data_IF_762245775490
#
_entry.id   IF_762245775490
#
_cell.length_a   1.000
_cell.length_b   1.000
_cell.length_c   1.000
_cell.angle_alpha   90.00
_cell.angle_beta   90.00
_cell.angle_gamma   90.00
#
_symmetry.space_group_name_H-M   'P 1'
#
loop_
_entity.id
_entity.type
_entity.pdbx_description
1 polymer ?
#
# COMPACT_ATOMS: atom_id res chain seq x y z
N UNK A 1 -20.54 -6.43 -2.64
CA UNK A 1 -19.16 -7.20 -3.10
C UNK A 1 -19.69 -7.16 -4.19
N UNK A 2 -18.63 -5.74 -5.07
CA UNK A 2 -18.66 -5.70 -6.83
C UNK A 2 -17.46 -7.02 -7.11
N UNK A 3 -17.16 -7.65 -7.59
CA UNK A 3 -16.12 -7.95 -8.56
C UNK A 3 -15.48 -7.13 -9.50
N UNK A 4 -14.06 -6.96 -9.33
CA UNK A 4 -13.07 -5.81 -10.06
C UNK A 4 -13.54 -6.16 -12.00
N UNK A 5 -14.25 -7.00 -11.91
CA UNK A 5 -14.02 -7.04 -13.61
C UNK A 5 -14.86 -5.71 -14.71
N UNK A 6 -16.15 -5.28 -13.39
CA UNK A 6 -16.75 -3.73 -13.89
C UNK A 6 -16.43 -2.41 -13.43
N UNK A 7 -15.00 -2.37 -12.87
CA UNK A 7 -14.92 -1.20 -12.48
C UNK A 7 -13.98 -0.16 -13.10
N UNK A 8 -15.27 1.13 -13.62
CA UNK A 8 -14.88 2.72 -14.70
C UNK A 8 -13.93 2.86 -13.21
N UNK A 9 -13.79 4.27 -13.69
CA UNK A 9 -12.92 5.67 -13.09
C UNK A 9 -13.47 5.85 -12.06
N UNK A 10 -14.96 5.59 -11.46
CA UNK A 10 -16.05 6.51 -10.94
C UNK A 10 -15.85 5.06 -9.66
N UNK A 11 -16.07 4.07 -10.11
CA UNK A 11 -16.09 3.10 -9.31
C UNK A 11 -14.91 2.54 -8.34
N UNK A 12 -13.87 2.78 -9.03
CA UNK A 12 -12.40 2.55 -8.92
C UNK A 12 -11.83 2.94 -7.43
N UNK A 13 -12.27 4.27 -7.08
CA UNK A 13 -11.97 4.50 -5.50
C UNK A 13 -12.52 4.16 -4.92
N UNK A 14 -13.80 3.29 -4.63
CA UNK A 14 -14.87 2.97 -3.75
C UNK A 14 -14.21 1.63 -3.78
N UNK A 15 -13.88 0.85 -4.59
CA UNK A 15 -13.56 -0.40 -4.51
C UNK A 15 -11.92 -0.57 -3.53
N UNK A 16 -11.17 0.30 -4.28
CA UNK A 16 -10.12 0.35 -3.80
C UNK A 16 -9.85 1.22 -2.75
N UNK A 17 -11.11 2.01 -2.42
CA UNK A 17 -11.08 2.26 -0.53
C UNK A 17 -11.10 0.65 0.48
N UNK A 18 -12.02 0.00 -0.50
CA UNK A 18 -12.77 -1.40 0.06
C UNK A 18 -11.09 -2.33 0.49
N UNK A 19 -10.38 -2.25 -0.61
CA UNK A 19 -9.40 -3.37 -0.43
C UNK A 19 -8.29 -2.72 0.63
N UNK A 20 -8.02 -1.30 0.22
CA UNK A 20 -7.48 -0.81 0.89
C UNK A 20 -7.72 -0.96 2.83
N UNK A 21 -8.83 -0.62 3.12
CA UNK A 21 -9.29 -1.27 4.35
C UNK A 21 -9.27 -2.33 5.11
N UNK A 22 -9.21 -3.39 4.34
CA UNK A 22 -8.86 -4.60 4.20
C UNK A 22 -7.32 -5.13 4.84
N UNK A 23 -6.52 -4.80 3.27
CA UNK A 23 -5.69 -4.37 3.42
C UNK A 23 -4.43 -4.26 4.79
N UNK A 24 -4.64 -2.88 5.41
CA UNK A 24 -4.45 -1.96 6.08
C UNK A 24 -4.70 -2.23 7.64
N UNK A 25 -6.08 -2.45 7.60
CA UNK A 25 -6.40 -2.51 9.40
C UNK A 25 -6.75 -4.44 9.68
N UNK A 26 -7.06 -5.16 8.31
CA UNK A 26 -7.46 -6.37 8.99
C UNK A 26 -6.37 -7.40 8.58
N UNK A 27 -5.10 -6.94 7.76
CA UNK A 27 -4.20 -7.90 7.64
C UNK A 27 -2.86 -7.59 8.42
N UNK A 28 -2.10 -8.77 8.56
CA UNK A 28 -0.80 -8.04 8.98
C UNK A 28 0.04 -9.02 8.11
N UNK A 29 1.17 -7.71 7.14
CA UNK A 29 2.41 -9.06 6.61
C UNK A 29 3.14 -10.08 7.56
N UNK A 30 3.58 -11.02 6.93
CA UNK A 30 4.62 -11.85 7.93
C UNK A 30 6.00 -11.78 7.25
N UNK A 31 6.85 -11.75 7.56
CA UNK A 31 8.06 -11.84 6.84
C UNK A 31 9.36 -12.68 8.02
N UNK A 32 10.09 -13.51 7.85
CA UNK A 32 10.45 -14.58 8.99
C UNK A 32 9.28 -14.40 10.24
N UNK A 33 10.55 -13.83 11.14
CA UNK A 33 9.92 -13.97 12.91
C UNK A 33 9.52 -12.30 12.66
N UNK A 34 9.33 -11.42 12.16
CA UNK A 34 8.59 -10.18 12.06
C UNK A 34 7.20 -9.82 11.22
N UNK A 35 6.54 -9.01 12.19
CA UNK A 35 5.24 -8.99 11.78
C UNK A 35 4.96 -7.25 11.27
N UNK A 36 4.35 -6.76 10.50
CA UNK A 36 4.01 -5.51 9.86
C UNK A 36 2.57 -5.56 9.86
N UNK A 37 1.66 -4.07 9.71
CA UNK A 37 0.75 -3.57 8.98
C UNK A 37 1.35 -2.72 7.87
N UNK A 38 0.55 -2.59 7.21
CA UNK A 38 0.53 -2.20 6.09
C UNK A 38 0.12 -0.64 6.30
N UNK A 39 0.93 0.02 5.93
CA UNK A 39 0.54 1.83 6.39
C UNK A 39 0.42 3.04 5.16
N UNK A 40 0.94 2.47 3.71
CA UNK A 40 1.24 3.50 3.27
C UNK A 40 1.03 2.31 1.58
N UNK A 41 0.35 2.45 0.81
CA UNK A 41 0.20 1.74 -0.63
C UNK A 41 -0.33 2.33 -1.70
N UNK A 42 -0.17 2.46 -3.06
CA UNK A 42 -0.22 2.78 -4.07
C UNK A 42 -1.06 1.83 -4.73
N UNK A 43 -2.46 1.93 -5.46
CA UNK A 43 -3.15 1.47 -6.76
C UNK A 43 -2.59 1.51 -7.96
N UNK A 44 -2.49 0.86 -8.49
CA UNK A 44 -2.22 0.38 -10.19
C UNK A 44 -3.61 -0.42 -10.69
N UNK A 45 -4.37 0.09 -11.93
CA UNK A 45 -5.26 -0.81 -12.53
C UNK A 45 -5.39 -0.66 -13.93
N UNK A 46 -4.92 -1.34 -14.90
CA UNK A 46 -5.26 -1.19 -16.20
C UNK A 46 -6.23 -2.06 -16.59
N UNK A 47 -7.74 -1.43 -17.03
CA UNK A 47 -8.43 -2.27 -17.86
C UNK A 47 -8.96 -1.41 -19.05
N UNK A 48 -9.88 -2.72 -19.77
CA UNK A 48 -10.96 -1.82 -21.14
C UNK A 48 -11.41 -0.58 -20.26
N UNK A 49 -11.58 -0.51 -19.48
CA UNK A 49 -12.97 0.66 -18.44
C UNK A 49 -11.75 1.52 -17.53
N UNK A 50 -10.61 1.26 -17.62
CA UNK A 50 -9.72 1.87 -16.41
C UNK A 50 -8.57 1.65 -17.22
N UNK A 51 -7.83 2.09 -18.05
CA UNK A 51 -6.86 2.51 -19.03
C UNK A 51 -5.84 3.17 -17.98
N UNK A 52 -5.66 2.82 -16.84
CA UNK A 52 -4.31 3.94 -16.42
C UNK A 52 -3.40 3.18 -16.79
N UNK A 53 -2.28 4.09 -16.95
CA UNK A 53 -1.29 3.88 -18.17
C UNK A 53 0.46 4.18 -17.14
N UNK A 54 -0.17 4.15 -15.93
CA UNK A 54 0.38 4.40 -14.88
C UNK A 54 1.26 3.08 -14.25
N UNK A 55 0.63 1.71 -14.76
CA UNK A 55 1.11 0.96 -14.70
C UNK A 55 1.78 0.13 -15.33
N UNK A 56 2.73 -0.72 -15.08
CA UNK A 56 3.89 -1.53 -15.97
C UNK A 56 3.43 -2.13 -16.75
N UNK A 57 2.67 -3.00 -16.37
CA UNK A 57 1.80 -4.11 -17.63
C UNK A 57 2.53 -5.43 -17.72
N UNK A 58 3.20 -5.56 -16.79
CA UNK A 58 4.37 -7.20 -16.67
C UNK A 58 3.03 -8.34 -16.54
N UNK A 59 3.32 -9.56 -16.78
CA UNK A 59 2.54 -10.58 -16.92
C UNK A 59 2.41 -10.84 -15.74
N UNK A 60 3.05 -10.89 -14.55
CA UNK A 60 2.78 -10.91 -13.37
C UNK A 60 1.38 -10.33 -12.68
N UNK A 61 1.31 -9.04 -12.90
CA UNK A 61 0.25 -7.82 -12.33
C UNK A 61 -1.05 -8.28 -13.48
N UNK A 62 -1.02 -9.24 -14.41
CA UNK A 62 -2.42 -9.97 -14.71
C UNK A 62 -2.93 -10.86 -13.69
N UNK A 63 -2.51 -12.02 -12.89
CA UNK A 63 -2.24 -12.67 -11.74
C UNK A 63 -2.79 -12.13 -10.64
N UNK A 64 -3.91 -12.73 -9.79
CA UNK A 64 -3.99 -12.20 -8.46
C UNK A 64 -3.05 -13.01 -7.23
N UNK A 65 -2.71 -12.16 -5.78
CA UNK A 65 -2.32 -12.24 -5.19
C UNK A 65 -0.82 -12.94 -5.29
N UNK A 66 0.19 -12.61 -6.04
CA UNK A 66 1.54 -12.74 -6.56
C UNK A 66 2.47 -11.58 -6.10
N UNK A 67 3.60 -11.77 -5.19
CA UNK A 67 4.51 -10.79 -4.95
C UNK A 67 5.20 -9.86 -6.60
N UNK A 68 5.06 -8.94 -6.50
CA UNK A 68 5.62 -8.50 -7.80
C UNK A 68 6.81 -7.28 -8.12
N UNK A 69 7.82 -7.96 -8.18
CA UNK A 69 8.99 -6.73 -8.03
C UNK A 69 8.67 -5.77 -9.24
N UNK A 70 8.74 -4.72 -9.05
CA UNK A 70 7.80 -3.55 -9.95
C UNK A 70 9.70 -2.86 -11.03
N UNK A 71 9.28 -2.55 -11.45
CA UNK A 71 10.64 -1.88 -12.75
C UNK A 71 10.63 -0.51 -11.79
N UNK A 72 10.26 -0.28 -10.49
CA UNK A 72 11.00 0.94 -10.03
C UNK A 72 11.10 0.70 -8.38
N UNK A 73 11.57 -0.16 -8.31
CA UNK A 73 12.52 -1.26 -7.58
C UNK A 73 11.59 -1.00 -6.35
N UNK A 74 10.50 -1.15 -6.30
CA UNK A 74 9.79 -1.80 -4.89
C UNK A 74 8.92 -3.08 -5.02
N UNK A 75 7.82 -3.50 -4.49
CA UNK A 75 6.78 -4.65 -4.11
C UNK A 75 5.56 -4.38 -4.57
N UNK A 76 5.14 -5.14 -5.29
CA UNK A 76 3.85 -4.99 -5.23
C UNK A 76 3.14 -6.29 -4.72
N UNK A 77 1.80 -6.05 -4.39
CA UNK A 77 0.60 -7.31 -4.53
C UNK A 77 -0.10 -7.28 -5.56
N UNK A 78 -0.29 -7.87 -6.31
CA UNK A 78 -1.25 -8.18 -7.63
C UNK A 78 -2.31 -8.38 -7.44
N UNK A 79 -3.29 -8.21 -8.24
CA UNK A 79 -4.77 -8.14 -8.46
C UNK A 79 -5.52 -7.99 -9.80
N UNK A 80 -4.64 -8.83 -10.71
CA UNK A 80 -4.68 -9.03 -11.56
C UNK A 80 -6.00 -10.27 -12.15
N UNK A 81 -6.66 -10.01 -13.47
CA UNK A 81 -7.98 -11.39 -13.46
C UNK A 81 -7.64 -12.46 -14.69
N UNK A 82 -6.43 -12.17 -15.64
CA UNK A 82 -6.14 -12.99 -16.01
C UNK A 82 -6.28 -11.97 -17.75
N UNK A 83 -7.18 -11.09 -17.54
CA UNK A 83 -7.17 -10.12 -19.03
C UNK A 83 -6.67 -8.50 -18.43
N UNK A 84 -7.54 -8.25 -17.20
CA UNK A 84 -6.70 -6.75 -16.85
C UNK A 84 -5.36 -6.82 -15.51
N UNK A 85 -4.81 -5.62 -15.43
CA UNK A 85 -3.42 -6.10 -14.74
C UNK A 85 -3.71 -4.84 -13.69
N UNK A 86 -3.21 -5.45 -12.89
CA UNK A 86 -3.48 -4.92 -11.04
C UNK A 86 -2.09 -4.99 -10.37
N UNK A 87 -1.96 -3.84 -9.57
CA UNK A 87 -0.88 -3.85 -8.50
C UNK A 87 -0.92 -2.59 -7.46
N UNK A 88 -0.70 -2.91 -6.36
CA UNK A 88 -0.66 -2.23 -4.95
C UNK A 88 0.65 -1.96 -4.95
N UNK A 89 1.11 -1.20 -4.84
CA UNK A 89 2.85 -0.96 -4.39
C UNK A 89 2.38 -0.59 -2.75
N UNK A 90 3.29 -1.05 -2.19
CA UNK A 90 3.73 -1.18 -0.82
C UNK A 90 4.83 0.00 -0.91
N UNK A 91 4.55 0.96 0.30
CA UNK A 91 5.55 2.34 0.18
C UNK A 91 5.56 2.38 2.00
N UNK A 92 5.03 2.02 2.58
CA UNK A 92 5.38 2.40 4.10
C UNK A 92 4.58 0.87 4.66
N UNK A 93 5.81 0.51 6.10
CA UNK A 93 4.85 -0.76 6.61
C UNK A 93 5.10 0.31 8.20
N UNK A 94 4.05 -0.34 9.35
CA UNK A 94 4.37 -0.30 10.82
C UNK A 94 5.25 -1.40 11.47
N UNK A 95 6.01 -1.53 11.65
CA UNK A 95 6.32 -2.73 12.83
C UNK A 95 5.84 -3.02 13.88
N UNK A 96 5.35 -4.27 14.37
CA UNK A 96 4.53 -4.75 15.49
C UNK A 96 5.40 -5.16 16.23
N UNK A 97 6.36 -5.04 16.35
CA UNK A 97 7.15 -6.24 16.97
C UNK A 97 7.75 -4.96 17.81
N UNK A 98 7.94 -3.56 17.29
CA UNK A 98 8.96 -2.85 17.79
C UNK A 98 7.93 -1.71 17.90
N UNK A 99 7.65 -0.44 18.65
CA UNK A 99 6.74 0.30 19.18
C UNK A 99 7.45 1.65 18.77
N UNK A 100 6.88 2.32 17.58
CA UNK A 100 6.91 3.51 16.46
C UNK A 100 7.98 2.81 15.77
N UNK A 101 8.22 1.52 15.27
CA UNK A 101 9.06 1.16 14.28
C UNK A 101 8.48 1.13 12.95
N UNK A 102 8.80 2.33 12.14
CA UNK A 102 7.98 2.70 11.02
C UNK A 102 9.63 2.66 9.36
N UNK A 103 8.77 2.07 8.26
CA UNK A 103 9.73 1.73 7.27
C UNK A 103 8.93 2.52 6.37
N UNK A 104 9.48 3.53 5.41
CA UNK A 104 9.06 4.25 4.31
C UNK A 104 9.48 4.28 3.46
N UNK A 105 8.57 4.58 2.18
CA UNK A 105 9.38 4.60 0.64
C UNK A 105 9.72 3.41 0.32
N UNK A 106 8.99 2.55 -1.29
CA UNK A 106 8.95 1.64 -1.89
C UNK A 106 10.07 0.75 -1.90
N UNK A 107 11.53 1.50 -1.94
CA UNK A 107 12.50 0.53 -1.95
C UNK A 107 13.26 0.34 -0.73
N UNK A 108 12.73 1.05 0.39
CA UNK A 108 13.54 1.24 1.60
C UNK A 108 12.28 -0.27 2.31
N UNK A 109 11.05 -0.31 2.05
CA UNK A 109 10.41 -1.51 1.69
C UNK A 109 10.97 -2.97 1.43
N UNK A 110 11.42 -2.50 0.35
CA UNK A 110 11.34 -4.04 -0.12
C UNK A 110 13.04 -4.30 0.21
N UNK A 111 13.63 -3.54 1.01
CA UNK A 111 15.17 -3.82 1.24
C UNK A 111 14.95 -4.51 3.03
N UNK A 112 13.87 -3.87 3.61
CA UNK A 112 13.73 -4.39 4.94
C UNK A 112 13.02 -5.58 4.92
N UNK A 113 12.44 -6.03 3.89
CA UNK A 113 11.17 -7.35 3.95
C UNK A 113 12.47 -8.44 2.94
N UNK A 114 13.36 -7.93 2.36
CA UNK A 114 14.69 -9.07 2.24
C UNK A 114 15.38 -8.88 3.54
N UNK A 115 15.68 -7.92 4.17
CA UNK A 115 16.98 -8.20 5.50
C UNK A 115 16.61 -8.44 6.68
N UNK A 116 14.73 -9.06 6.70
CA UNK A 116 14.22 -9.21 7.58
C UNK A 116 14.11 -10.96 7.52
N UNK A 117 14.38 -11.51 6.37
CA UNK A 117 14.66 -13.09 5.87
C UNK A 117 15.44 -13.91 6.60
N UNK A 118 14.38 -15.20 7.08
CA UNK A 118 15.53 -15.50 7.72
C UNK A 118 17.29 -16.14 7.09
N UNK A 119 17.93 -16.75 7.39
CA UNK A 119 19.20 -16.87 7.12
C UNK A 119 19.02 -18.24 5.79
N UNK A 120 19.99 -18.05 4.69
CA UNK A 120 19.49 -18.64 3.66
C UNK A 120 19.58 -19.86 3.56
N UNK A 121 20.37 -20.64 4.51
CA UNK A 121 20.40 -22.02 4.84
C UNK A 121 19.35 -22.65 5.92
N UNK A 122 18.61 -21.32 6.07
CA UNK A 122 17.16 -22.15 6.87
C UNK A 122 15.77 -21.79 6.09
N UNK A 123 14.87 -22.81 6.23
CA UNK A 123 13.65 -23.24 5.45
C UNK A 123 12.72 -22.55 6.22
N UNK A 124 12.47 -21.14 5.82
CA UNK A 124 11.65 -20.06 6.26
C UNK A 124 10.53 -20.20 4.59
N UNK A 125 9.76 -19.94 5.30
CA UNK A 125 8.49 -19.29 4.81
C UNK A 125 8.78 -18.07 3.60
N UNK A 126 8.07 -17.96 3.00
CA UNK A 126 8.04 -16.28 2.06
C UNK A 126 7.58 -15.21 2.94
N UNK A 127 6.69 -14.69 2.08
CA UNK A 127 5.98 -13.05 3.06
C UNK A 127 4.76 -13.68 2.51
N UNK A 128 3.66 -13.32 3.66
CA UNK A 128 2.34 -13.63 3.43
C UNK A 128 1.43 -12.89 4.05
N UNK A 129 0.23 -12.88 4.61
CA UNK A 129 -0.60 -12.22 4.65
C UNK A 129 -1.78 -12.81 5.88
N UNK A 130 -2.17 -12.65 6.87
CA UNK A 130 -2.48 -13.40 7.46
C UNK A 130 -4.09 -12.17 8.30
N UNK A 131 -4.87 -12.46 8.73
CA UNK A 131 -5.86 -12.05 8.92
C UNK A 131 -5.29 -10.98 10.99
N UNK A 132 -5.49 -10.25 10.52
CA UNK A 132 -5.37 -9.16 12.63
C UNK A 132 -6.42 -9.23 12.51
N UNK A 133 -6.56 -9.56 14.04
CA UNK A 133 -7.71 -8.43 14.85
C UNK A 133 -7.60 -7.28 15.13
N UNK A 134 -8.15 -6.36 15.12
CA UNK A 134 -8.07 -4.90 14.93
C UNK A 134 -9.03 -4.09 14.73
N UNK A 135 -9.48 -2.83 15.60
CA UNK A 135 -10.25 -1.82 15.28
C UNK A 135 -9.97 -1.31 13.51
N UNK A 136 -10.90 -1.26 13.19
CA UNK A 136 -10.63 -0.86 11.46
C UNK A 136 -10.71 0.94 12.09
N UNK A 137 -9.14 1.65 12.17
CA UNK A 137 -9.02 2.62 11.97
C UNK A 137 -8.88 3.99 11.15
N UNK A 138 -8.25 5.17 11.40
CA UNK A 138 -8.93 5.79 10.13
C UNK A 138 -7.30 6.32 9.35
N UNK A 139 -8.31 5.87 8.15
CA UNK A 139 -7.70 6.01 6.60
C UNK A 139 -7.73 7.37 5.98
N UNK A 140 -6.59 8.15 5.08
CA UNK A 140 -6.08 8.90 4.28
C UNK A 140 -5.83 8.39 2.99
N UNK A 141 -6.86 9.23 2.25
CA UNK A 141 -6.82 9.43 0.61
C UNK A 141 -5.70 10.78 0.05
N UNK A 142 -4.68 10.32 -0.67
CA UNK A 142 -3.75 11.70 -1.52
C UNK A 142 -3.60 11.01 -2.82
N UNK A 143 -3.13 11.68 -3.54
CA UNK A 143 -2.43 11.48 -5.31
C UNK A 143 -1.30 10.69 -4.77
N UNK A 144 -1.17 9.92 -5.77
CA UNK A 144 0.35 8.99 -6.34
C UNK A 144 1.52 9.82 -6.01
N UNK A 145 2.62 9.57 -5.90
CA UNK A 145 3.69 10.47 -5.60
C UNK A 145 4.56 9.84 -6.79
N UNK A 146 5.55 10.48 -7.82
CA UNK A 146 6.23 10.62 -8.25
C UNK A 146 6.12 9.78 -9.85
N UNK A 147 4.65 9.82 -10.29
CA UNK A 147 4.05 9.84 -11.56
C UNK A 147 4.42 10.82 -12.44
N UNK A 148 5.18 10.42 -14.04
CA UNK A 148 6.22 11.48 -14.72
C UNK A 148 4.61 11.62 -15.95
N UNK A 149 3.77 10.92 -15.75
CA UNK A 149 2.85 11.74 -17.34
C UNK A 149 2.27 12.83 -16.47
N UNK A 150 2.30 13.99 -17.23
CA UNK A 150 1.56 14.81 -16.61
C UNK A 150 0.18 15.04 -16.88
N UNK A 151 0.11 15.11 -18.61
CA UNK A 151 -1.23 14.78 -18.52
C UNK A 151 -2.57 13.72 -18.98
N UNK A 152 -1.89 12.77 -17.90
CA UNK A 152 -3.01 11.28 -17.81
C UNK A 152 -3.65 12.03 -16.25
N UNK A 153 -5.33 11.39 -17.23
CA UNK A 153 -6.36 11.86 -16.21
C UNK A 153 -6.48 10.79 -14.93
N UNK A 154 -5.42 9.84 -15.01
CA UNK A 154 -5.55 9.54 -14.04
C UNK A 154 -4.29 9.92 -12.54
N UNK A 155 -3.31 11.08 -13.08
CA UNK A 155 -2.57 11.55 -12.26
C UNK A 155 -2.63 11.64 -10.60
N UNK A 156 -3.68 12.73 -10.71
CA UNK A 156 -4.47 13.29 -9.63
C UNK A 156 -5.66 12.58 -8.95
N UNK A 157 -5.63 11.50 -9.39
CA UNK A 157 -6.70 10.10 -8.75
C UNK A 157 -6.10 10.18 -7.05
N UNK A 158 -7.12 9.93 -6.38
CA UNK A 158 -6.41 9.67 -4.78
C UNK A 158 -6.28 7.90 -4.88
N UNK A 159 -5.20 7.65 -5.33
CA UNK A 159 -5.28 5.98 -5.57
C UNK A 159 -3.98 5.63 -4.47
N UNK A 160 -3.77 6.44 -3.61
CA UNK A 160 -2.87 6.23 -2.37
C UNK A 160 -3.49 6.10 -1.33
N UNK A 161 -3.26 5.19 -0.33
CA UNK A 161 -4.00 5.24 0.89
C UNK A 161 -2.66 4.94 2.29
N UNK A 162 -3.11 5.67 3.43
CA UNK A 162 -2.18 5.84 4.25
C UNK A 162 -3.38 5.36 5.08
N UNK A 163 -2.58 4.85 6.16
CA UNK A 163 -3.17 4.00 7.74
C UNK A 163 -2.12 4.22 8.92
N UNK A 164 -2.91 4.04 9.77
CA UNK A 164 -2.36 4.24 11.35
C UNK A 164 -1.67 5.70 11.65
N UNK A 165 -2.35 6.39 12.48
CA UNK A 165 -1.80 7.59 13.09
C UNK A 165 -0.29 7.55 13.66
N UNK A 166 -0.42 6.41 14.11
CA UNK A 166 1.01 5.69 14.38
C UNK A 166 2.06 5.96 13.68
N UNK A 167 1.98 4.87 12.29
CA UNK A 167 3.08 5.79 11.30
C UNK A 167 2.81 7.20 10.48
N UNK A 168 1.90 7.54 10.61
CA UNK A 168 2.22 9.76 10.12
C UNK A 168 2.65 9.93 11.47
N UNK A 169 2.84 9.73 12.31
CA UNK A 169 3.64 10.31 13.33
C UNK A 169 4.83 10.08 13.68
N UNK A 170 5.67 8.86 13.57
CA UNK A 170 6.96 8.39 14.09
C UNK A 170 7.75 8.48 12.33
N UNK A 171 6.72 9.07 11.01
CA UNK A 171 8.23 9.45 9.84
C UNK A 171 8.78 10.18 10.19
N UNK A 172 10.25 10.55 9.78
CA UNK A 172 10.57 11.89 9.70
C UNK A 172 10.35 13.11 9.72
N UNK A 173 10.82 13.93 10.15
CA UNK A 173 10.24 15.44 10.61
C UNK A 173 10.24 16.00 9.39
N UNK A 174 10.96 16.11 7.99
CA UNK A 174 10.56 16.71 6.86
C UNK A 174 9.37 15.77 5.75
N UNK A 175 10.11 14.65 5.74
CA UNK A 175 8.57 13.65 4.64
C UNK A 175 7.24 13.80 5.45
N UNK A 176 7.06 13.76 7.11
CA UNK A 176 5.90 13.92 7.79
C UNK A 176 5.09 15.79 7.40
N UNK A 177 6.02 16.25 8.00
CA UNK A 177 5.67 17.96 7.69
C UNK A 177 4.71 18.30 6.24
N UNK A 178 5.55 17.76 5.25
CA UNK A 178 5.14 17.35 3.83
C UNK A 178 4.06 16.68 3.84
N UNK A 179 4.17 15.57 4.28
CA UNK A 179 2.75 14.76 3.88
C UNK A 179 1.14 15.20 4.42
N UNK A 180 1.56 15.94 6.29
CA UNK A 180 0.66 16.24 6.92
C UNK A 180 0.30 17.53 6.35
N UNK A 181 1.13 18.30 5.03
CA UNK A 181 0.24 19.58 4.55
C UNK A 181 -0.57 19.15 3.25
N UNK A 182 -0.10 17.89 2.61
CA UNK A 182 -0.86 17.47 1.72
C UNK A 182 -2.36 16.64 2.26
N UNK A 183 -2.03 16.27 3.10
CA UNK A 183 -3.39 15.45 3.00
C UNK A 183 -4.40 16.37 4.64
N UNK A 184 -3.83 17.71 4.82
CA UNK A 184 -4.35 19.04 5.72
C UNK A 184 -4.54 18.31 7.34
N UNK A 185 -3.52 17.79 7.70
CA UNK A 185 -3.22 17.15 9.26
C UNK A 185 -3.08 17.72 9.68
N UNK A 186 -3.62 17.99 11.17
CA UNK A 186 -3.04 18.64 12.37
C UNK A 186 -2.22 17.60 13.13
N UNK A 187 -1.99 18.06 14.50
CA UNK A 187 -1.25 17.51 15.61
C UNK A 187 -2.81 16.94 16.40
N UNK A 188 -3.79 17.67 16.82
CA UNK A 188 -4.74 17.34 17.06
C UNK A 188 -5.68 15.66 16.41
N UNK A 189 -5.75 16.60 15.22
CA UNK A 189 -6.50 15.63 14.02
C UNK A 189 -6.30 14.07 14.43
N UNK A 190 -4.60 13.60 14.23
CA UNK A 190 -3.86 12.88 14.63
C UNK A 190 -3.62 12.07 15.96
N UNK A 191 -3.80 12.70 16.84
CA UNK A 191 -3.96 12.43 18.31
C UNK A 191 -5.18 11.90 18.70
N UNK A 192 -6.38 12.58 17.84
CA UNK A 192 -7.55 11.81 18.51
C UNK A 192 -7.64 10.36 17.44
N UNK A 193 -7.32 10.45 16.07
CA UNK A 193 -7.03 9.28 15.56
C UNK A 193 -6.66 7.58 16.39
N UNK A 194 -6.09 7.87 17.39
CA UNK A 194 -5.36 6.78 18.47
C UNK A 194 -6.58 5.75 19.33
N UNK A 195 -7.64 6.96 19.42
CA UNK A 195 -8.19 6.93 20.40
C UNK A 195 -10.04 5.96 19.90
N UNK A 196 -9.79 5.51 18.53
CA UNK A 196 -11.02 4.82 17.53
C UNK A 196 -10.20 3.77 17.02
#
# INVERSE_FOLDING_TARGET
MGYIHHVDKTDAPAVMAEMAALLIHQLVLRVGSCRYQLADIEFYLHSNLHPDSFIHGDLEQLHCGQWYYNRAGGVDLTFGNGTDAGGILIRGLLRLDEPGGVVYGPQRVLRELVAVQAPVWEPAGGWWLEAAKGPIGMMWQAERVNLKQLDSPYRSLPYRFLGHAEYLRNLPTSVRSKLWRELGLTAELINAAQHG
#
